data_IF_488546978972
#
_entry.id   IF_488546978972
#
_cell.length_a   1.000
_cell.length_b   1.000
_cell.length_c   1.000
_cell.angle_alpha   90.00
_cell.angle_beta   90.00
_cell.angle_gamma   90.00
#
_symmetry.space_group_name_H-M   'P 1'
#
loop_
_entity.id
_entity.type
_entity.pdbx_description
1 polymer ?
#
# COMPACT_ATOMS: atom_id res chain seq x y z
N UNK A 1 33.76 31.46 3.00
CA UNK A 1 33.74 29.75 3.18
C UNK A 1 33.35 28.96 1.87
N UNK A 2 32.45 29.72 0.43
CA UNK A 2 32.54 28.54 -0.08
C UNK A 2 33.39 28.51 -1.11
N UNK A 3 34.38 28.91 -1.12
CA UNK A 3 35.73 28.47 -1.77
C UNK A 3 36.42 27.76 -1.35
N UNK A 4 36.36 27.12 -0.09
CA UNK A 4 36.93 26.28 0.47
C UNK A 4 35.82 24.92 0.86
N UNK A 5 34.78 24.81 0.33
CA UNK A 5 34.08 23.65 0.85
C UNK A 5 34.27 22.90 -0.06
N UNK A 6 34.43 23.26 -1.40
CA UNK A 6 34.52 22.21 -2.58
C UNK A 6 36.08 22.46 -2.80
N UNK A 7 37.15 21.89 -3.16
CA UNK A 7 38.29 21.46 -3.89
C UNK A 7 38.27 20.43 -5.30
N UNK A 8 38.54 21.21 -6.46
CA UNK A 8 38.03 20.72 -7.93
C UNK A 8 36.69 19.63 -7.98
N UNK A 9 35.71 20.45 -7.51
CA UNK A 9 34.06 19.58 -7.77
C UNK A 9 33.81 18.69 -6.60
N UNK A 10 35.09 18.65 -5.78
CA UNK A 10 34.63 17.34 -4.76
C UNK A 10 34.56 18.16 -3.32
N UNK A 11 34.27 17.51 -1.87
CA UNK A 11 34.12 17.95 -0.66
C UNK A 11 35.71 18.06 -0.67
N UNK A 12 35.68 19.11 0.15
CA UNK A 12 37.22 19.45 0.70
C UNK A 12 37.25 18.76 1.64
N UNK A 13 38.56 17.45 1.88
CA UNK A 13 38.52 16.60 2.64
C UNK A 13 39.66 17.58 4.35
N UNK A 14 39.59 18.77 3.98
CA UNK A 14 40.71 19.61 5.15
C UNK A 14 39.37 20.31 5.82
N UNK A 15 38.20 20.17 5.80
CA UNK A 15 37.14 21.11 6.49
C UNK A 15 36.03 19.99 7.39
N UNK A 16 36.51 18.25 6.94
CA UNK A 16 35.94 17.55 7.48
C UNK A 16 35.72 17.22 8.75
N UNK A 17 35.21 17.48 9.54
CA UNK A 17 35.41 17.36 11.12
C UNK A 17 35.63 17.96 11.59
N UNK A 18 36.05 19.16 11.40
CA UNK A 18 36.66 20.82 11.91
C UNK A 18 35.66 21.21 12.24
N UNK A 19 36.38 21.94 13.58
CA UNK A 19 35.53 23.05 13.97
C UNK A 19 35.71 24.28 13.37
N UNK A 20 34.02 25.45 13.71
CA UNK A 20 33.73 26.24 12.81
C UNK A 20 34.98 26.99 12.84
N UNK A 21 35.85 27.79 13.70
CA UNK A 21 36.58 28.49 13.78
C UNK A 21 37.87 27.86 12.61
N UNK A 22 38.25 26.84 12.66
CA UNK A 22 39.67 26.38 11.85
C UNK A 22 39.02 26.66 10.45
N UNK A 23 37.79 26.37 9.98
CA UNK A 23 36.82 26.49 9.10
C UNK A 23 37.18 27.90 8.42
N UNK A 24 36.74 28.55 9.21
CA UNK A 24 37.04 30.44 9.20
C UNK A 24 38.09 30.73 8.64
N UNK A 25 39.39 30.25 9.66
CA UNK A 25 40.68 30.41 9.46
C UNK A 25 40.95 30.03 8.11
N UNK A 26 40.82 28.77 7.39
CA UNK A 26 40.41 28.01 5.94
C UNK A 26 40.41 29.27 5.10
N UNK A 27 39.22 29.57 5.42
CA UNK A 27 38.44 30.60 4.15
C UNK A 27 39.09 31.80 4.25
N UNK A 28 39.78 32.18 4.93
CA UNK A 28 40.82 33.59 5.35
C UNK A 28 40.10 34.86 6.10
N UNK A 29 38.85 34.34 6.81
CA UNK A 29 38.38 35.29 8.01
C UNK A 29 38.44 34.63 9.34
N UNK A 30 38.64 35.20 10.54
CA UNK A 30 38.02 34.74 11.84
C UNK A 30 37.35 35.09 12.69
N UNK A 31 36.76 33.91 13.40
CA UNK A 31 35.30 34.31 14.20
C UNK A 31 35.77 33.86 15.99
N UNK A 32 35.27 33.95 16.74
CA UNK A 32 35.20 33.79 18.16
C UNK A 32 35.50 31.98 18.16
N UNK A 33 36.74 31.29 18.94
CA UNK A 33 36.67 30.04 19.02
C UNK A 33 35.08 29.14 19.74
N UNK A 34 34.39 29.96 20.12
CA UNK A 34 33.37 29.69 21.06
C UNK A 34 31.95 29.29 19.93
N UNK A 35 32.54 29.94 18.53
CA UNK A 35 31.92 29.73 17.23
C UNK A 35 30.97 28.46 17.37
N UNK A 36 30.05 28.13 17.45
CA UNK A 36 29.69 26.16 17.30
C UNK A 36 29.43 25.65 15.23
N UNK A 37 28.86 26.78 14.93
CA UNK A 37 28.20 26.75 13.81
C UNK A 37 28.64 27.84 12.68
N UNK A 38 28.89 27.49 11.48
CA UNK A 38 28.78 29.06 10.65
C UNK A 38 27.60 28.79 10.17
N UNK A 39 26.82 29.74 9.48
CA UNK A 39 25.79 29.54 8.44
C UNK A 39 25.92 30.48 7.28
N UNK A 40 25.67 30.57 5.98
CA UNK A 40 25.98 31.24 4.57
C UNK A 40 24.14 30.91 4.18
N UNK A 41 23.63 32.43 3.77
CA UNK A 41 22.70 32.62 3.48
C UNK A 41 22.68 32.34 2.03
N UNK A 42 22.30 31.60 1.54
CA UNK A 42 22.17 30.90 -0.16
C UNK A 42 20.46 31.11 -0.50
N UNK A 43 20.80 30.96 -1.83
CA UNK A 43 19.39 31.36 -3.24
C UNK A 43 19.30 30.13 -3.80
N UNK A 44 20.72 29.83 -4.53
CA UNK A 44 21.00 28.83 -5.38
C UNK A 44 20.87 27.29 -4.99
N UNK A 45 19.97 26.39 -5.46
CA UNK A 45 19.89 24.81 -4.94
C UNK A 45 20.03 23.97 -5.50
N UNK A 46 21.21 24.60 -6.95
CA UNK A 46 21.97 23.68 -7.87
C UNK A 46 23.29 22.98 -7.30
N UNK A 47 24.15 22.47 -8.40
CA UNK A 47 25.25 22.15 -8.19
C UNK A 47 26.23 22.74 -8.50
N UNK A 48 25.48 24.60 -8.74
CA UNK A 48 26.98 25.35 -8.85
C UNK A 48 27.23 25.79 -7.16
N UNK A 49 26.19 25.68 -6.54
CA UNK A 49 25.99 26.67 -5.15
C UNK A 49 27.06 25.68 -3.65
N UNK A 50 28.24 25.85 -3.28
CA UNK A 50 29.01 24.77 -2.79
C UNK A 50 28.62 24.53 -1.55
N UNK A 51 27.34 25.64 -0.62
CA UNK A 51 26.62 25.10 0.33
C UNK A 51 25.31 24.49 0.03
N UNK A 52 24.62 24.09 -0.82
CA UNK A 52 23.75 22.75 -1.62
C UNK A 52 24.46 21.61 -1.27
N UNK A 53 25.33 21.11 -1.17
CA UNK A 53 25.98 20.14 -0.91
C UNK A 53 26.49 19.78 0.47
N UNK A 54 26.54 18.30 0.41
CA UNK A 54 27.13 18.06 1.30
C UNK A 54 28.39 18.43 2.50
N UNK A 55 28.47 18.65 3.22
CA UNK A 55 29.49 19.33 3.95
C UNK A 55 30.26 18.82 4.90
N UNK A 56 29.97 17.18 5.74
CA UNK A 56 30.30 16.90 6.89
C UNK A 56 30.93 17.66 8.01
N UNK A 57 30.55 18.99 8.26
CA UNK A 57 31.53 20.16 8.92
C UNK A 57 29.99 20.95 9.69
N UNK A 58 30.64 21.39 10.65
CA UNK A 58 29.71 22.37 11.15
C UNK A 58 29.61 23.85 10.57
N UNK A 59 28.93 23.52 9.23
CA UNK A 59 28.51 24.59 8.24
C UNK A 59 27.37 24.28 7.91
N UNK A 60 26.15 25.12 7.87
CA UNK A 60 24.79 25.34 7.68
C UNK A 60 24.68 26.36 6.12
N UNK A 61 23.41 25.33 5.21
CA UNK A 61 23.16 26.79 4.30
C UNK A 61 21.84 27.02 4.93
N UNK A 62 21.10 28.62 4.85
CA UNK A 62 19.98 28.64 5.07
C UNK A 62 19.41 29.89 3.66
N UNK A 63 18.43 28.93 3.18
CA UNK A 63 17.55 28.99 2.23
C UNK A 63 15.99 29.94 2.68
N UNK A 64 15.91 30.93 1.99
CA UNK A 64 14.51 31.43 1.87
C UNK A 64 13.43 31.23 1.18
N UNK A 65 12.24 30.88 2.16
CA UNK A 65 11.49 30.47 1.35
C UNK A 65 9.88 31.20 1.07
N UNK A 66 9.26 31.85 0.81
CA UNK A 66 7.57 32.06 0.61
C UNK A 66 7.08 31.51 1.57
N UNK A 67 6.43 30.01 1.78
CA UNK A 67 5.51 29.61 1.94
C UNK A 67 6.22 28.03 2.00
N UNK A 68 5.48 26.99 2.84
CA UNK A 68 5.88 25.77 3.20
C UNK A 68 6.42 24.95 1.96
N UNK A 69 5.29 25.12 1.01
CA UNK A 69 5.21 24.65 -0.20
C UNK A 69 6.92 24.49 -1.16
N UNK A 70 6.96 26.09 -0.98
CA UNK A 70 8.54 26.48 -2.09
C UNK A 70 9.72 26.01 -1.04
N UNK A 71 9.41 25.78 0.27
CA UNK A 71 9.99 25.11 1.14
C UNK A 71 10.59 23.59 0.65
N UNK A 72 9.36 23.01 0.56
CA UNK A 72 9.35 21.68 0.20
C UNK A 72 9.76 21.61 -1.35
N UNK A 73 10.04 22.06 -1.92
CA UNK A 73 10.23 22.33 -3.37
C UNK A 73 11.36 22.40 -2.98
N UNK A 74 12.55 22.97 -2.88
CA UNK A 74 13.88 23.48 -2.11
C UNK A 74 14.18 22.17 -1.77
N UNK A 75 13.42 21.57 -0.57
CA UNK A 75 14.09 20.30 -0.15
C UNK A 75 14.14 19.65 -1.06
N UNK A 76 13.01 19.30 -2.01
CA UNK A 76 12.87 18.33 -2.79
C UNK A 76 14.01 18.24 -3.88
N UNK A 77 14.76 19.46 -4.39
CA UNK A 77 15.59 19.70 -5.62
C UNK A 77 17.04 18.88 -4.78
N UNK A 78 17.33 19.87 -3.39
CA UNK A 78 18.58 19.38 -1.94
C UNK A 78 18.77 18.01 -2.42
N UNK A 79 17.91 17.52 -1.91
CA UNK A 79 17.58 15.78 -1.75
C UNK A 79 18.07 15.17 -3.10
N UNK A 80 17.15 15.65 -4.33
CA UNK A 80 17.88 15.11 -5.49
C UNK A 80 19.28 14.75 -5.91
N UNK A 81 20.00 15.89 -5.45
CA UNK A 81 21.06 16.40 -5.91
C UNK A 81 22.18 15.22 -5.32
N UNK A 82 22.19 15.21 -4.22
CA UNK A 82 22.99 14.50 -3.11
C UNK A 82 22.49 13.93 -1.82
N UNK A 83 20.99 13.61 -1.09
CA UNK A 83 20.55 13.52 -0.27
C UNK A 83 19.54 12.10 -0.47
N UNK A 84 19.16 11.47 -1.78
CA UNK A 84 18.15 11.10 -2.65
C UNK A 84 18.43 9.21 -1.57
N UNK A 85 17.08 9.72 -1.07
CA UNK A 85 16.96 7.91 -0.04
C UNK A 85 17.16 8.35 1.35
N UNK A 86 17.98 9.31 1.78
CA UNK A 86 18.85 9.16 2.79
C UNK A 86 17.73 9.53 3.95
N UNK A 87 18.07 10.88 4.21
CA UNK A 87 16.83 11.50 5.32
C UNK A 87 16.19 12.77 5.19
N UNK A 88 15.32 13.18 5.50
CA UNK A 88 14.94 14.62 5.37
C UNK A 88 14.32 14.92 6.90
N UNK A 89 14.34 16.59 7.29
CA UNK A 89 13.64 16.34 8.36
C UNK A 89 13.12 17.82 8.58
N UNK A 90 11.53 18.05 9.16
CA UNK A 90 10.56 18.78 8.90
C UNK A 90 10.13 19.27 10.48
N UNK A 91 10.41 20.86 11.12
CA UNK A 91 9.74 21.16 12.11
C UNK A 91 8.56 21.87 11.64
N UNK A 92 7.67 21.17 12.56
CA UNK A 92 6.39 21.98 12.41
C UNK A 92 5.46 21.84 13.47
N UNK A 93 4.15 22.34 13.66
CA UNK A 93 3.19 22.18 14.65
C UNK A 93 2.73 20.96 14.50
N UNK A 94 3.12 19.68 14.36
CA UNK A 94 3.06 18.34 14.20
C UNK A 94 1.32 18.38 14.78
N UNK A 95 1.14 18.42 15.71
CA UNK A 95 -0.25 17.87 16.43
C UNK A 95 -1.42 18.90 15.88
N UNK A 96 -1.22 19.99 15.25
CA UNK A 96 -2.14 20.98 14.70
C UNK A 96 -2.33 21.08 13.02
N UNK A 97 -0.92 20.58 12.09
CA UNK A 97 -0.50 20.63 11.43
C UNK A 97 -0.55 19.48 10.46
N UNK A 98 -1.33 18.41 10.72
CA UNK A 98 -1.03 16.39 10.00
C UNK A 98 -1.06 16.81 8.80
N UNK A 99 -1.33 17.61 7.95
CA UNK A 99 -1.80 18.07 6.38
C UNK A 99 -0.03 18.55 6.05
N UNK A 100 0.56 19.03 6.44
CA UNK A 100 2.00 19.88 6.42
C UNK A 100 3.02 18.31 6.37
N UNK A 101 2.59 17.31 7.41
CA UNK A 101 3.36 16.38 7.80
C UNK A 101 3.14 15.29 6.81
N UNK A 102 1.98 14.86 6.40
CA UNK A 102 1.35 14.52 5.37
C UNK A 102 1.95 14.96 3.63
N UNK A 103 2.21 16.19 3.55
CA UNK A 103 2.62 16.58 2.20
C UNK A 103 4.44 16.34 2.34
N UNK A 104 5.12 16.76 3.67
CA UNK A 104 6.17 16.54 3.38
C UNK A 104 6.63 15.36 2.70
N UNK A 105 5.89 14.11 3.64
CA UNK A 105 5.81 12.75 3.28
C UNK A 105 5.84 12.04 2.35
N UNK A 106 4.83 12.87 1.41
CA UNK A 106 4.85 12.23 -0.47
C UNK A 106 5.75 13.16 -1.06
N UNK A 107 6.14 14.43 -0.62
CA UNK A 107 7.22 14.99 -1.85
C UNK A 107 8.53 14.25 -1.40
N UNK A 108 9.06 13.91 0.05
CA UNK A 108 10.50 14.09 0.15
C UNK A 108 10.98 12.32 0.45
N UNK A 109 11.56 11.98 -1.15
CA UNK A 109 12.44 10.96 -1.99
C UNK A 109 13.30 10.38 -0.60
N UNK A 110 13.47 10.34 0.68
CA UNK A 110 14.11 10.05 1.61
C UNK A 110 13.41 8.66 2.47
N UNK A 111 13.97 7.62 2.63
CA UNK A 111 13.71 6.44 3.91
C UNK A 111 13.58 7.30 4.92
N UNK A 112 14.36 7.91 5.60
CA UNK A 112 13.94 8.62 6.87
C UNK A 112 13.79 9.74 6.87
N UNK A 113 12.11 10.24 7.22
CA UNK A 113 11.25 11.56 7.13
C UNK A 113 11.22 11.20 8.81
N UNK A 114 11.93 12.37 9.43
CA UNK A 114 12.04 12.86 10.82
C UNK A 114 11.25 14.30 10.85
N UNK A 115 10.27 14.15 11.82
CA UNK A 115 9.60 15.34 12.48
C UNK A 115 9.78 15.52 13.69
N UNK A 116 10.12 16.97 14.24
CA UNK A 116 10.19 17.64 15.16
C UNK A 116 11.42 16.89 15.98
N UNK A 117 12.20 16.52 15.36
CA UNK A 117 13.75 15.32 15.92
C UNK A 117 15.27 15.65 15.36
N UNK A 118 16.19 16.10 15.97
CA UNK A 118 17.86 15.97 15.61
C UNK A 118 17.86 15.42 14.39
N UNK A 119 18.35 15.59 13.03
CA UNK A 119 18.59 14.55 11.73
C UNK A 119 19.12 13.76 12.29
N UNK A 120 20.24 14.04 13.27
CA UNK A 120 21.90 12.51 12.83
C UNK A 120 21.00 11.88 13.96
N UNK A 121 20.40 12.20 15.03
CA UNK A 121 20.38 11.30 16.28
C UNK A 121 18.87 10.70 15.65
N UNK A 122 17.75 11.16 15.36
CA UNK A 122 16.25 11.17 14.64
C UNK A 122 16.84 9.73 13.80
N UNK A 123 17.49 10.32 12.98
CA UNK A 123 17.96 8.93 11.73
C UNK A 123 18.57 7.85 12.10
N UNK A 124 19.55 7.91 12.93
CA UNK A 124 20.12 6.55 13.63
C UNK A 124 18.85 5.42 14.38
N UNK A 125 18.04 6.19 14.78
CA UNK A 125 16.87 5.42 15.81
C UNK A 125 17.17 5.21 16.86
N UNK A 126 15.74 4.71 17.85
CA UNK A 126 16.12 3.83 18.97
C UNK A 126 15.85 5.60 20.36
N UNK A 127 16.62 6.65 19.71
CA UNK A 127 17.11 7.96 20.72
C UNK A 127 16.45 8.79 21.02
N UNK A 128 15.24 9.00 19.79
CA UNK A 128 14.33 10.46 20.00
C UNK A 128 12.77 9.59 18.94
N UNK A 129 13.20 8.28 18.66
CA UNK A 129 11.97 7.36 17.87
C UNK A 129 12.51 6.21 18.20
N UNK A 130 11.04 5.02 18.45
CA UNK A 130 10.54 3.81 18.11
C UNK A 130 10.67 3.10 17.20
N UNK A 131 10.58 3.98 15.88
CA UNK A 131 10.05 3.53 14.57
C UNK A 131 11.56 3.17 13.92
N UNK A 132 12.12 4.06 14.28
CA UNK A 132 13.86 3.12 13.30
C UNK A 132 14.45 2.42 14.25
N UNK A 133 14.75 1.41 13.27
CA UNK A 133 16.03 0.33 14.40
C UNK A 133 17.31 1.18 14.66
N UNK A 134 17.64 0.82 15.60
CA UNK A 134 19.16 1.59 16.32
C UNK A 134 20.05 1.21 14.80
N UNK A 135 20.80 2.40 13.89
CA UNK A 135 21.96 1.53 13.15
C UNK A 135 22.88 2.45 12.67
N UNK A 136 24.12 2.50 12.51
CA UNK A 136 24.92 2.87 11.86
C UNK A 136 25.06 3.29 10.34
N UNK A 137 24.38 2.05 9.75
CA UNK A 137 24.47 1.47 8.38
C UNK A 137 23.01 1.75 7.70
N UNK A 138 22.89 2.93 7.03
CA UNK A 138 21.39 3.33 7.12
C UNK A 138 21.54 2.99 5.50
N UNK A 139 20.35 2.42 4.94
CA UNK A 139 19.86 2.29 3.36
C UNK A 139 18.94 3.16 3.01
N UNK A 140 19.53 4.02 1.71
CA UNK A 140 18.64 4.74 1.36
C UNK A 140 17.86 4.34 -0.11
N UNK A 141 17.37 2.87 0.05
CA UNK A 141 16.44 2.50 -0.91
C UNK A 141 16.86 1.90 -1.95
N UNK A 142 15.95 2.11 -3.55
CA UNK A 142 16.93 2.03 -5.28
C UNK A 142 17.01 3.21 -5.14
N UNK A 143 16.21 4.26 -4.65
CA UNK A 143 16.73 5.58 -5.47
C UNK A 143 17.91 5.81 -4.91
N UNK A 144 18.95 5.70 -4.06
CA UNK A 144 20.19 5.75 -4.28
C UNK A 144 20.96 4.27 -4.43
N UNK A 145 20.41 3.35 -4.93
CA UNK A 145 21.46 2.13 -5.63
C UNK A 145 21.64 1.29 -4.55
N UNK A 146 20.72 1.27 -3.77
CA UNK A 146 20.41 0.22 -2.87
C UNK A 146 19.24 -0.92 -2.86
N UNK A 147 19.61 -2.27 -2.25
CA UNK A 147 18.83 -3.21 -1.96
C UNK A 147 17.58 -3.18 -1.04
N UNK A 148 18.42 -1.96 0.07
CA UNK A 148 17.56 -1.65 1.29
C UNK A 148 16.97 -0.29 1.72
N UNK A 149 15.78 0.27 2.30
CA UNK A 149 15.62 1.31 3.15
C UNK A 149 15.70 1.78 4.33
N UNK A 150 15.98 0.50 4.82
CA UNK A 150 16.22 0.53 6.07
C UNK A 150 17.39 0.80 7.45
N UNK A 151 17.11 1.18 8.21
CA UNK A 151 18.16 1.04 9.06
C UNK A 151 18.62 -0.56 8.97
N UNK A 152 19.84 -0.62 8.78
CA UNK A 152 20.41 -2.16 8.92
C UNK A 152 20.55 -2.94 10.10
N UNK A 153 19.64 -4.04 10.76
CA UNK A 153 19.98 -4.48 11.54
C UNK A 153 20.20 -6.20 11.45
N UNK A 154 20.34 -6.81 12.66
CA UNK A 154 20.25 -8.27 12.50
C UNK A 154 19.43 -9.01 11.07
N UNK A 155 18.17 -8.86 11.32
CA UNK A 155 17.70 -9.43 10.47
C UNK A 155 18.24 -9.35 9.07
N UNK A 156 19.21 -8.44 8.26
CA UNK A 156 19.54 -8.25 6.94
C UNK A 156 21.13 -9.28 7.01
N UNK A 157 21.55 -9.78 7.96
CA UNK A 157 23.00 -10.50 8.33
C UNK A 157 22.27 -11.96 7.96
N UNK A 158 20.87 -12.43 7.85
CA UNK A 158 20.83 -13.82 8.20
C UNK A 158 19.72 -14.18 7.55
N UNK A 159 20.22 -15.33 6.35
CA UNK A 159 19.16 -16.12 5.61
C UNK A 159 17.95 -16.82 5.95
N UNK A 160 17.00 -16.32 5.70
CA UNK A 160 15.94 -17.23 6.14
C UNK A 160 15.24 -18.58 4.92
N UNK A 161 15.45 -20.05 5.13
CA UNK A 161 15.39 -20.64 4.44
C UNK A 161 13.62 -21.16 5.22
N UNK A 162 13.11 -21.18 3.64
CA UNK A 162 11.69 -22.06 3.83
C UNK A 162 11.51 -23.03 3.19
N UNK A 163 11.35 -24.12 4.09
CA UNK A 163 10.76 -25.60 3.51
C UNK A 163 9.17 -25.87 3.00
N UNK A 164 9.23 -25.87 2.10
CA UNK A 164 7.66 -25.79 1.53
C UNK A 164 7.47 -27.58 1.15
N UNK A 165 6.63 -28.15 1.40
CA UNK A 165 5.62 -29.31 0.51
C UNK A 165 4.73 -29.30 -0.18
N UNK A 166 4.44 -30.03 -1.34
CA UNK A 166 3.67 -29.77 -2.06
C UNK A 166 2.10 -30.17 -1.75
N UNK A 167 1.56 -29.13 -2.16
CA UNK A 167 -0.37 -29.41 -1.78
C UNK A 167 -0.93 -29.22 -2.63
N UNK A 168 -1.95 -29.47 -2.91
CA UNK A 168 -3.47 -30.07 -4.00
C UNK A 168 -3.83 -28.73 -3.55
N UNK A 169 -4.41 -28.57 -4.95
CA UNK A 169 -5.83 -27.54 -5.32
C UNK A 169 -6.61 -28.25 -3.99
N UNK A 170 -7.75 -27.30 -3.42
CA UNK A 170 -8.69 -27.56 -2.73
C UNK A 170 -10.07 -27.45 -3.80
N UNK A 171 -10.32 -28.48 -4.18
CA UNK A 171 -11.72 -28.64 -4.92
C UNK A 171 -12.84 -28.81 -4.35
N UNK A 172 -13.65 -27.44 -4.50
CA UNK A 172 -14.58 -27.08 -3.53
C UNK A 172 -15.85 -27.55 -4.38
N UNK A 173 -16.41 -27.92 -3.18
CA UNK A 173 -17.97 -28.76 -3.61
C UNK A 173 -18.75 -28.03 -3.22
N UNK A 174 -19.82 -27.12 -4.31
CA UNK A 174 -20.88 -26.81 -3.53
C UNK A 174 -22.17 -27.42 -3.73
N UNK A 175 -22.29 -28.27 -2.52
CA UNK A 175 -23.55 -29.17 -2.84
C UNK A 175 -24.71 -28.15 -2.83
N UNK A 176 -26.09 -28.23 -3.10
CA UNK A 176 -27.33 -27.55 -2.98
C UNK A 176 -27.98 -28.23 -1.55
N UNK A 177 -28.44 -27.17 -0.59
CA UNK A 177 -29.05 -27.31 0.65
C UNK A 177 -29.69 -28.63 0.73
N UNK A 178 -30.63 -29.15 -0.14
CA UNK A 178 -31.26 -30.34 0.19
C UNK A 178 -31.10 -31.01 -1.42
N UNK A 179 -31.40 -32.40 -1.30
CA UNK A 179 -31.22 -33.27 -2.58
C UNK A 179 -32.07 -34.05 -2.06
N UNK A 180 -33.35 -35.00 -2.83
CA UNK A 180 -34.14 -35.47 -2.73
C UNK A 180 -33.97 -36.83 -3.66
N UNK A 181 -33.85 -38.27 -2.98
CA UNK A 181 -33.69 -39.38 -3.93
C UNK A 181 -34.18 -40.48 -3.71
N UNK A 182 -34.73 -41.41 -4.32
CA UNK A 182 -35.41 -42.66 -4.60
C UNK A 182 -37.24 -42.28 -4.17
N UNK A 183 -37.92 -43.58 -4.18
CA UNK A 183 -39.45 -43.77 -4.27
C UNK A 183 -39.89 -42.80 -2.63
N UNK A 184 -40.53 -42.42 -3.16
CA UNK A 184 -41.47 -41.54 -1.50
C UNK A 184 -40.88 -40.28 -1.04
N UNK A 185 -39.82 -39.61 -2.20
CA UNK A 185 -38.82 -38.43 -1.35
C UNK A 185 -39.71 -37.37 -2.28
N UNK A 186 -40.59 -37.71 -3.07
CA UNK A 186 -41.45 -36.27 -3.75
C UNK A 186 -42.44 -35.22 -2.94
N UNK A 187 -43.20 -36.41 -1.82
CA UNK A 187 -43.96 -35.63 -1.16
C UNK A 187 -42.99 -34.81 -0.21
N UNK A 188 -42.25 -35.25 0.50
CA UNK A 188 -41.07 -34.83 1.30
C UNK A 188 -40.34 -33.54 0.72
N UNK A 189 -39.85 -33.47 -0.13
CA UNK A 189 -39.51 -32.48 -1.08
C UNK A 189 -40.18 -31.31 -1.11
N UNK A 190 -41.83 -31.30 -1.65
CA UNK A 190 -42.68 -30.72 -1.52
C UNK A 190 -43.20 -30.04 -0.27
N UNK A 191 -43.11 -30.48 0.94
CA UNK A 191 -43.29 -30.41 1.97
C UNK A 191 -42.27 -29.12 2.50
N UNK A 192 -41.35 -29.70 2.40
CA UNK A 192 -40.18 -28.84 2.73
C UNK A 192 -40.27 -27.69 1.60
N UNK A 193 -40.37 -27.31 0.78
CA UNK A 193 -40.86 -26.14 -0.07
C UNK A 193 -41.98 -25.43 0.67
N UNK A 194 -43.32 -26.29 1.30
CA UNK A 194 -44.62 -25.36 1.20
C UNK A 194 -43.78 -24.94 2.90
N UNK A 195 -43.28 -25.76 3.52
CA UNK A 195 -43.21 -25.27 5.46
C UNK A 195 -41.90 -24.30 5.42
N UNK A 196 -40.98 -23.79 4.33
CA UNK A 196 -39.91 -23.35 4.29
C UNK A 196 -40.39 -21.83 3.82
N UNK A 197 -41.63 -22.10 4.09
CA UNK A 197 -42.50 -20.48 3.19
C UNK A 197 -42.37 -19.72 1.78
N UNK A 198 -41.58 -20.87 0.64
CA UNK A 198 -41.60 -20.34 -0.21
C UNK A 198 -42.65 -19.78 -1.18
N UNK A 199 -42.68 -19.14 -2.44
CA UNK A 199 -44.27 -18.21 -2.93
C UNK A 199 -43.91 -18.92 -4.11
N UNK A 200 -42.92 -18.71 -4.98
CA UNK A 200 -42.68 -19.50 -6.47
C UNK A 200 -41.61 -19.93 -6.45
N UNK A 201 -42.11 -20.75 -7.35
CA UNK A 201 -41.20 -22.29 -7.20
C UNK A 201 -40.86 -22.16 -8.91
N UNK A 202 -39.73 -22.25 -9.25
CA UNK A 202 -39.58 -22.76 -10.65
C UNK A 202 -38.86 -24.22 -11.29
N UNK A 203 -39.23 -24.63 -11.53
CA UNK A 203 -39.74 -25.98 -11.96
C UNK A 203 -38.86 -26.37 -12.92
N UNK A 204 -37.61 -27.09 -13.21
CA UNK A 204 -36.68 -26.81 -14.49
C UNK A 204 -36.93 -28.92 -14.42
N UNK A 205 -37.55 -28.75 -15.99
CA UNK A 205 -36.98 -30.31 -16.53
C UNK A 205 -37.15 -30.31 -17.85
N UNK A 206 -37.05 -31.68 -18.27
CA UNK A 206 -36.97 -31.68 -19.49
C UNK A 206 -38.28 -31.76 -20.87
N UNK A 207 -38.24 -31.82 -21.92
CA UNK A 207 -39.52 -31.88 -22.40
C UNK A 207 -40.54 -33.01 -22.40
N UNK A 208 -39.61 -34.29 -22.22
CA UNK A 208 -40.17 -35.47 -22.20
C UNK A 208 -41.60 -35.98 -20.65
N UNK A 209 -41.11 -35.39 -19.22
CA UNK A 209 -41.11 -35.10 -18.64
C UNK A 209 -42.80 -34.16 -18.29
N UNK A 210 -42.82 -33.10 -19.20
CA UNK A 210 -43.81 -31.96 -19.22
C UNK A 210 -44.81 -32.58 -20.29
N UNK A 211 -44.19 -33.10 -20.97
CA UNK A 211 -45.24 -33.65 -22.27
C UNK A 211 -46.03 -34.65 -21.71
N UNK A 212 -45.37 -35.53 -20.75
CA UNK A 212 -45.84 -36.51 -20.41
C UNK A 212 -46.85 -36.43 -19.06
N UNK A 213 -47.00 -35.02 -18.80
CA UNK A 213 -47.60 -34.52 -17.27
C UNK A 213 -47.55 -34.57 -16.32
N UNK A 214 -45.65 -35.08 -15.82
CA UNK A 214 -45.40 -35.21 -14.40
C UNK A 214 -45.11 -33.84 -13.68
N UNK A 215 -44.50 -33.10 -14.94
CA UNK A 215 -44.31 -31.80 -14.13
C UNK A 215 -45.86 -31.25 -13.51
N UNK A 216 -46.75 -31.47 -14.26
CA UNK A 216 -48.46 -31.16 -13.61
C UNK A 216 -49.04 -31.72 -12.33
N UNK A 217 -48.16 -33.01 -11.60
CA UNK A 217 -48.34 -33.42 -10.55
C UNK A 217 -47.21 -32.66 -9.40
N UNK A 218 -46.08 -32.23 -9.68
CA UNK A 218 -45.74 -31.12 -9.25
C UNK A 218 -46.50 -29.82 -8.53
N UNK A 219 -46.63 -29.14 -10.23
CA UNK A 219 -47.42 -28.03 -10.22
C UNK A 219 -48.77 -27.89 -8.96
N UNK A 220 -49.40 -28.62 -9.36
CA UNK A 220 -50.95 -28.90 -9.36
C UNK A 220 -50.58 -28.83 -6.89
N UNK A 221 -50.22 -29.89 -6.53
CA UNK A 221 -49.95 -29.67 -5.05
C UNK A 221 -48.84 -28.34 -4.83
N UNK A 222 -48.59 -27.81 -5.33
CA UNK A 222 -47.22 -26.51 -5.35
C UNK A 222 -48.44 -25.14 -5.46
N UNK A 223 -49.49 -25.34 -6.32
CA UNK A 223 -50.53 -24.03 -6.74
C UNK A 223 -51.74 -24.15 -5.51
N UNK A 224 -52.33 -26.05 -4.99
CA UNK A 224 -52.93 -26.27 -4.18
C UNK A 224 -52.66 -25.56 -2.78
N UNK A 225 -51.47 -25.49 -2.46
CA UNK A 225 -50.64 -25.18 -0.64
C UNK A 225 -50.40 -22.99 -1.49
N UNK A 226 -50.87 -22.55 -2.81
CA UNK A 226 -50.75 -20.70 -2.73
C UNK A 226 -49.33 -20.87 -2.89
N UNK A 227 -48.47 -21.58 -3.82
CA UNK A 227 -47.59 -21.11 -3.94
C UNK A 227 -47.42 -21.16 -5.85
N UNK A 228 -46.52 -20.55 -6.16
CA UNK A 228 -46.86 -20.11 -8.06
C UNK A 228 -46.07 -20.55 -8.08
N UNK A 229 -46.05 -21.21 -9.92
CA UNK A 229 -45.02 -21.97 -10.25
C UNK A 229 -44.93 -21.55 -11.53
N UNK A 230 -43.84 -21.98 -12.37
CA UNK A 230 -43.34 -21.69 -13.72
C UNK A 230 -42.66 -23.06 -14.25
N UNK A 231 -42.46 -23.63 -15.04
CA UNK A 231 -42.24 -24.85 -15.69
C UNK A 231 -41.21 -24.53 -16.52
N UNK A 232 -39.77 -24.79 -16.40
CA UNK A 232 -38.22 -24.88 -17.48
C UNK A 232 -38.41 -25.60 -18.23
N UNK A 233 -39.07 -26.08 -19.48
CA UNK A 233 -38.98 -27.54 -19.62
C UNK A 233 -38.21 -28.33 -20.84
N UNK A 234 -37.38 -26.66 -21.56
CA UNK A 234 -36.26 -27.56 -22.13
C UNK A 234 -34.99 -28.18 -22.05
N UNK A 235 -34.85 -28.18 -21.01
CA UNK A 235 -33.54 -28.89 -20.72
C UNK A 235 -33.28 -30.28 -21.67
N UNK A 236 -31.72 -30.46 -21.98
CA UNK A 236 -31.38 -31.90 -22.96
C UNK A 236 -30.17 -32.01 -21.97
N UNK A 237 -30.24 -33.82 -22.33
CA UNK A 237 -29.43 -34.30 -21.83
C UNK A 237 -27.89 -34.18 -21.32
N UNK A 238 -27.67 -33.08 -22.15
CA UNK A 238 -26.32 -32.52 -22.24
C UNK A 238 -26.78 -30.80 -22.74
N UNK A 239 -26.86 -29.84 -22.04
CA UNK A 239 -27.43 -28.24 -21.71
C UNK A 239 -26.49 -27.75 -22.10
N UNK A 240 -26.84 -27.07 -23.32
CA UNK A 240 -25.90 -25.65 -23.98
C UNK A 240 -26.14 -24.78 -23.37
N UNK A 241 -24.90 -23.87 -23.25
CA UNK A 241 -24.99 -22.66 -22.69
C UNK A 241 -26.50 -21.46 -23.35
N UNK A 242 -26.57 -21.71 -24.50
CA UNK A 242 -27.81 -21.06 -24.98
C UNK A 242 -29.37 -21.76 -24.13
N UNK A 243 -29.61 -22.62 -23.67
CA UNK A 243 -30.41 -23.44 -22.89
C UNK A 243 -30.43 -22.80 -21.23
N UNK A 244 -29.14 -22.83 -20.85
CA UNK A 244 -28.61 -22.09 -19.61
C UNK A 244 -29.15 -20.65 -19.15
N UNK A 245 -28.76 -20.15 -20.44
CA UNK A 245 -29.23 -18.73 -20.17
C UNK A 245 -31.04 -18.60 -20.84
N UNK A 246 -31.65 -19.33 -21.40
CA UNK A 246 -32.75 -19.02 -21.45
C UNK A 246 -33.70 -19.21 -20.11
N UNK A 247 -33.15 -20.73 -19.64
CA UNK A 247 -33.53 -20.81 -18.14
C UNK A 247 -32.84 -19.48 -17.02
N UNK A 248 -32.38 -18.77 -17.28
CA UNK A 248 -31.94 -18.07 -16.32
C UNK A 248 -32.87 -16.71 -16.47
N UNK A 249 -33.13 -16.53 -18.26
CA UNK A 249 -33.76 -15.34 -18.08
C UNK A 249 -35.52 -15.27 -17.21
N UNK A 250 -35.87 -16.58 -17.66
CA UNK A 250 -37.05 -17.13 -17.33
C UNK A 250 -37.26 -16.98 -15.76
N UNK A 251 -36.18 -17.58 -15.26
CA UNK A 251 -35.78 -17.44 -13.83
C UNK A 251 -35.86 -15.75 -13.71
N UNK A 252 -35.20 -15.22 -13.93
CA UNK A 252 -35.07 -13.59 -13.77
C UNK A 252 -36.72 -12.40 -13.74
N UNK A 253 -37.57 -12.83 -15.05
CA UNK A 253 -38.60 -12.64 -15.21
C UNK A 253 -39.64 -12.87 -14.30
N UNK A 254 -39.60 -14.28 -13.39
CA UNK A 254 -40.52 -14.77 -13.04
C UNK A 254 -39.99 -14.47 -11.27
N UNK A 255 -38.88 -14.28 -11.10
CA UNK A 255 -38.52 -14.57 -9.82
C UNK A 255 -38.73 -15.44 -8.55
N UNK A 256 -38.10 -16.73 -8.90
CA UNK A 256 -38.71 -17.86 -8.08
C UNK A 256 -37.71 -17.48 -6.58
N UNK A 257 -38.35 -18.05 -5.93
CA UNK A 257 -37.25 -18.00 -4.68
C UNK A 257 -36.93 -19.71 -3.82
N UNK A 258 -37.50 -20.37 -5.05
CA UNK A 258 -37.12 -21.89 -4.77
C UNK A 258 -36.54 -22.11 -6.12
#
# INVERSE_FOLDING_TARGET
VQNVILKNGALNAAIVGQPAYKIAELAGFSVPETTKILIGEVTVVDESEPFAHEKLSPTLAMYRAKDFEEAVEKAEKLVAMGGIGHTSCLYTDQDNQPERVAYFGQMMKTARILINTPASQGGIGDLYNFKLAPSLTLGCGSWGGNSISENVGPKHLINKKTVAKRAENMLWHKLPKSIYFRRGSQPIALDEVMTDGHKRALIVTDRFLFNNGYADQITSVLKAAGVETEVFFEVEADPTLSVVRNGAELATSFKPDV
#
